data_IF_345262513498
#
_entry.id   IF_345262513498
#
_cell.length_a   1.000
_cell.length_b   1.000
_cell.length_c   1.000
_cell.angle_alpha   90.00
_cell.angle_beta   90.00
_cell.angle_gamma   90.00
#
_symmetry.space_group_name_H-M   'P 1'
#
loop_
_entity.id
_entity.type
_entity.pdbx_description
1 polymer ?
#
# COMPACT_ATOMS: atom_id res chain seq x y z
N UNK A 1 0.25 -31.43 25.97
CA UNK A 1 -0.70 -30.51 26.48
C UNK A 1 0.04 -28.87 26.88
N UNK A 2 1.44 -28.62 27.06
CA UNK A 2 2.05 -27.03 26.81
C UNK A 2 2.52 -26.69 25.59
N UNK A 3 2.37 -27.45 24.46
CA UNK A 3 2.16 -27.10 22.96
C UNK A 3 0.82 -26.71 22.38
N UNK A 4 -0.30 -27.28 23.27
CA UNK A 4 -1.65 -26.74 23.08
C UNK A 4 -2.32 -25.31 23.72
N UNK A 5 -1.56 -25.31 24.86
CA UNK A 5 -1.77 -23.99 25.44
C UNK A 5 -1.02 -22.89 25.27
N UNK A 6 0.05 -23.04 24.37
CA UNK A 6 1.25 -21.94 24.05
C UNK A 6 0.71 -21.19 22.57
N UNK A 7 0.04 -22.83 21.75
CA UNK A 7 -1.06 -22.44 20.75
C UNK A 7 -2.42 -21.62 20.66
N UNK A 8 -2.88 -21.32 22.17
CA UNK A 8 -4.03 -21.19 22.28
C UNK A 8 -3.60 -20.20 22.60
N UNK A 9 -2.65 -19.43 23.66
CA UNK A 9 -1.65 -18.05 24.00
C UNK A 9 -1.71 -17.43 22.81
N UNK A 10 -1.23 -17.55 21.43
CA UNK A 10 -0.67 -17.07 20.51
C UNK A 10 -2.07 -16.78 19.82
N UNK A 11 -2.77 -17.95 19.92
CA UNK A 11 -4.22 -17.43 19.18
C UNK A 11 -5.15 -16.16 19.58
N UNK A 12 -5.13 -16.10 21.08
CA UNK A 12 -5.85 -15.06 21.37
C UNK A 12 -5.07 -13.86 21.61
N UNK A 13 -3.65 -13.72 21.52
CA UNK A 13 -2.63 -12.74 22.11
C UNK A 13 -2.83 -12.18 20.83
N UNK A 14 -3.56 -12.12 19.62
CA UNK A 14 -3.54 -11.89 18.37
C UNK A 14 -2.88 -10.07 18.74
N UNK A 15 -1.69 -10.00 17.82
CA UNK A 15 -0.55 -8.72 17.65
C UNK A 15 -1.99 -7.81 17.27
N UNK A 16 -2.21 -6.16 18.08
CA UNK A 16 -2.70 -5.73 17.33
C UNK A 16 -2.64 -5.10 16.05
N UNK A 17 -4.16 -5.35 15.06
CA UNK A 17 -4.06 -4.19 13.98
C UNK A 17 -3.82 -3.67 14.08
N UNK A 18 -2.22 -3.15 13.17
CA UNK A 18 -1.34 -1.75 12.96
C UNK A 18 -2.50 -0.83 12.67
N UNK A 19 -2.98 0.03 12.63
CA UNK A 19 -3.77 1.14 12.73
C UNK A 19 -3.39 1.82 10.84
N UNK A 20 -3.86 1.08 9.96
CA UNK A 20 -3.74 1.66 8.60
C UNK A 20 -3.96 2.75 7.93
N UNK A 21 -3.99 4.22 8.92
CA UNK A 21 -4.25 5.34 8.42
C UNK A 21 -3.50 6.30 8.25
N UNK A 22 -3.26 6.55 7.19
CA UNK A 22 -2.17 7.66 7.07
C UNK A 22 -2.67 8.79 7.27
N UNK A 23 -1.49 9.18 7.95
CA UNK A 23 -1.71 10.69 8.98
C UNK A 23 -1.98 11.73 7.56
N UNK A 24 -3.18 12.24 7.57
CA UNK A 24 -3.57 13.18 6.78
C UNK A 24 -2.94 14.62 7.12
N UNK A 25 -1.77 14.46 6.79
CA UNK A 25 -0.75 15.84 7.38
C UNK A 25 -0.14 16.12 6.54
N UNK A 26 -0.30 15.44 5.40
CA UNK A 26 0.57 15.36 3.80
C UNK A 26 -0.23 16.60 2.69
N UNK A 27 -1.36 16.47 2.97
CA UNK A 27 -2.35 17.13 1.93
C UNK A 27 -2.16 18.58 1.21
N UNK A 28 -1.83 19.42 2.02
CA UNK A 28 -0.94 20.66 1.91
C UNK A 28 0.00 21.10 1.32
N UNK A 29 1.11 20.12 1.81
CA UNK A 29 2.39 19.95 0.92
C UNK A 29 2.21 19.14 0.04
N UNK A 30 1.51 18.25 -0.57
CA UNK A 30 1.39 18.39 -1.79
C UNK A 30 1.00 19.24 -3.01
N UNK A 31 0.16 19.66 -2.50
CA UNK A 31 -0.19 21.48 -3.12
C UNK A 31 0.45 22.08 -3.33
N UNK A 32 1.55 22.68 -2.31
CA UNK A 32 2.22 23.44 -2.79
C UNK A 32 3.45 22.91 -3.81
N UNK A 33 3.58 21.47 -3.38
CA UNK A 33 4.76 20.69 -4.59
C UNK A 33 4.01 20.79 -5.92
N UNK A 34 2.65 20.53 -6.54
CA UNK A 34 2.28 20.54 -7.59
C UNK A 34 2.55 21.69 -8.27
N UNK A 35 3.29 22.85 -7.57
CA UNK A 35 2.97 24.22 -8.57
C UNK A 35 4.12 24.24 -9.51
N UNK A 36 5.42 23.12 -8.65
CA UNK A 36 6.71 23.15 -9.66
C UNK A 36 7.09 22.20 -10.44
N UNK A 37 6.25 21.53 -10.33
CA UNK A 37 6.26 20.29 -11.31
C UNK A 37 5.25 19.92 -12.41
N UNK A 38 4.40 21.11 -12.66
CA UNK A 38 3.07 21.23 -13.62
C UNK A 38 3.91 21.35 -15.01
N UNK A 39 4.75 21.68 -15.17
CA UNK A 39 5.51 21.63 -16.76
C UNK A 39 6.04 20.52 -17.56
N UNK A 40 6.52 19.30 -16.55
CA UNK A 40 7.01 18.67 -17.13
C UNK A 40 5.47 17.06 -17.33
N UNK A 41 4.80 17.81 -16.97
CA UNK A 41 3.52 16.60 -16.88
C UNK A 41 2.36 16.26 -18.09
N UNK A 42 2.57 17.31 -18.76
CA UNK A 42 1.99 17.29 -19.81
C UNK A 42 2.07 16.30 -20.98
N UNK A 43 3.09 15.16 -20.60
CA UNK A 43 3.46 14.10 -21.70
C UNK A 43 2.98 12.91 -20.80
N UNK A 44 2.60 12.96 -19.64
CA UNK A 44 2.62 11.92 -18.67
C UNK A 44 0.97 11.02 -18.56
N UNK A 45 -0.05 11.77 -19.01
CA UNK A 45 -1.31 11.05 -19.41
C UNK A 45 -1.70 10.55 -20.30
N UNK A 46 -1.66 9.03 -20.59
CA UNK A 46 -2.63 8.05 -21.14
C UNK A 46 -3.57 8.89 -22.19
N UNK A 47 -4.27 8.55 -23.02
CA UNK A 47 -5.44 9.10 -24.16
C UNK A 47 -6.48 8.31 -23.38
N UNK A 48 -6.34 7.28 -22.27
CA UNK A 48 -7.53 6.60 -21.71
C UNK A 48 -7.43 7.44 -20.80
N UNK A 49 -6.82 8.62 -19.86
CA UNK A 49 -6.87 9.50 -18.99
C UNK A 49 -6.35 9.10 -17.83
N UNK A 50 -5.58 8.12 -17.49
CA UNK A 50 -4.57 7.30 -16.67
C UNK A 50 -3.45 8.28 -17.11
N UNK A 51 -2.76 8.34 -15.52
CA UNK A 51 -1.40 9.26 -15.29
C UNK A 51 -0.64 8.32 -14.24
N UNK A 52 0.80 7.98 -15.20
CA UNK A 52 1.78 7.13 -13.74
C UNK A 52 1.83 7.81 -12.60
N UNK A 53 1.52 7.78 -11.62
CA UNK A 53 2.01 7.75 -10.36
C UNK A 53 2.97 7.29 -9.08
N UNK A 54 3.81 8.24 -8.62
CA UNK A 54 4.31 7.51 -7.14
C UNK A 54 3.55 6.45 -6.43
N UNK A 55 4.52 5.19 -6.54
CA UNK A 55 3.26 4.22 -5.02
C UNK A 55 2.65 4.75 -3.82
N UNK A 56 2.31 4.51 -3.37
CA UNK A 56 1.18 5.26 -1.93
C UNK A 56 1.56 4.29 -1.34
N UNK A 57 2.24 2.91 -1.58
CA UNK A 57 2.25 1.44 -0.47
C UNK A 57 3.60 0.53 -1.22
N UNK A 58 4.26 0.29 -0.51
CA UNK A 58 5.49 -0.50 -1.17
C UNK A 58 5.33 -1.93 -0.63
N UNK A 59 5.56 -3.13 -1.01
CA UNK A 59 5.55 -4.65 -0.60
C UNK A 59 6.79 -4.94 -0.69
N UNK A 60 7.50 -4.53 0.38
CA UNK A 60 8.86 -4.81 0.67
C UNK A 60 9.10 -5.97 0.89
N UNK A 61 8.14 -7.22 1.57
CA UNK A 61 8.43 -8.31 1.25
C UNK A 61 9.46 -9.29 2.13
N UNK A 62 9.75 -10.56 2.00
CA UNK A 62 10.92 -10.93 2.30
C UNK A 62 10.70 -12.44 1.55
N UNK A 63 11.87 -13.28 1.82
CA UNK A 63 12.04 -14.30 0.31
C UNK A 63 11.09 -15.14 0.29
N UNK A 64 10.73 -15.63 -0.77
CA UNK A 64 9.64 -16.45 -1.04
C UNK A 64 8.46 -16.78 -0.08
N UNK A 65 7.82 -14.94 0.88
CA UNK A 65 6.68 -15.17 1.40
C UNK A 65 5.50 -14.97 0.75
N UNK A 66 5.50 -14.74 -0.62
CA UNK A 66 4.26 -14.71 -1.42
C UNK A 66 4.06 -13.70 -1.51
N UNK A 67 4.66 -13.06 -1.54
CA UNK A 67 4.42 -11.32 -2.05
C UNK A 67 4.06 -11.02 -3.27
N UNK A 68 4.26 -12.51 -4.51
CA UNK A 68 3.77 -12.16 -5.73
C UNK A 68 2.13 -12.79 -5.54
N UNK A 69 1.72 -13.54 -4.83
CA UNK A 69 0.28 -14.07 -4.78
C UNK A 69 -0.21 -13.09 -4.22
N UNK A 70 0.07 -12.03 -3.09
CA UNK A 70 -0.58 -11.06 -2.63
C UNK A 70 -0.86 -9.95 -3.83
N UNK A 71 0.35 -9.44 -4.65
CA UNK A 71 0.20 -8.67 -5.74
C UNK A 71 -1.01 -8.87 -6.53
N UNK A 72 -1.40 -10.41 -6.94
CA UNK A 72 -2.25 -10.94 -7.72
C UNK A 72 -3.35 -10.94 -7.17
N UNK A 73 -3.74 -10.62 -5.62
CA UNK A 73 -5.09 -10.70 -4.99
C UNK A 73 -5.36 -9.52 -4.98
N UNK A 74 -4.40 -8.44 -4.92
CA UNK A 74 -4.73 -7.26 -4.57
C UNK A 74 -5.12 -6.48 -5.84
N UNK A 75 -5.04 -6.89 -7.10
CA UNK A 75 -4.54 -6.23 -8.89
C UNK A 75 -6.37 -6.64 -8.78
N UNK A 76 -7.25 -7.60 -8.31
CA UNK A 76 -8.60 -7.64 -8.29
C UNK A 76 -9.35 -6.73 -7.61
N UNK A 77 -8.65 -5.99 -7.01
CA UNK A 77 -9.82 -4.89 -6.12
C UNK A 77 -9.94 -3.50 -7.06
N UNK A 78 -10.88 -3.35 -7.52
CA UNK A 78 -11.18 -2.04 -8.56
C UNK A 78 -10.40 -0.80 -8.07
N UNK A 79 -10.05 -0.47 -6.41
CA UNK A 79 -9.56 0.74 -6.61
C UNK A 79 -7.51 0.82 -6.28
N UNK A 80 -7.26 -0.57 -6.90
CA UNK A 80 -5.66 -1.00 -6.88
C UNK A 80 -5.27 -0.88 -7.99
N UNK A 81 -4.29 -0.65 -8.64
CA UNK A 81 -3.11 -0.72 -9.82
C UNK A 81 -1.84 -1.37 -8.88
N UNK A 82 -1.55 -2.37 -9.05
CA UNK A 82 -0.51 -3.28 -8.38
C UNK A 82 0.45 -3.43 -9.61
#
# INVERSE_FOLDING_TARGET
MAALLLGAVLLVAQPQLVPSRPAELGQQELLRKAGTLQDDVRDGVAPNGSAQQLPQTIIIGVRKGGTRALLEMLSLHPDVAA
#
